data_IF_493549043964
#
_entry.id   IF_493549043964
#
_cell.length_a   1.000
_cell.length_b   1.000
_cell.length_c   1.000
_cell.angle_alpha   90.00
_cell.angle_beta   90.00
_cell.angle_gamma   90.00
#
_symmetry.space_group_name_H-M   'P 1'
#
loop_
_entity.id
_entity.type
_entity.pdbx_description
1 polymer ?
#
# COMPACT_ATOMS: atom_id res chain seq x y z
N UNK A 1 15.83 -47.86 -67.65
CA UNK A 1 15.40 -46.51 -68.05
C UNK A 1 14.16 -46.05 -66.87
N UNK A 2 13.81 -44.54 -66.95
CA UNK A 2 13.10 -44.04 -65.90
C UNK A 2 11.93 -44.34 -65.64
N UNK A 3 11.29 -44.07 -64.51
CA UNK A 3 10.98 -42.73 -64.08
C UNK A 3 10.95 -42.89 -62.37
N UNK A 4 11.06 -41.68 -61.85
CA UNK A 4 10.66 -41.58 -60.41
C UNK A 4 9.09 -41.25 -59.94
N UNK A 5 8.81 -41.40 -58.97
CA UNK A 5 7.85 -40.88 -58.41
C UNK A 5 7.50 -41.04 -56.84
N UNK A 6 8.20 -39.95 -56.30
CA UNK A 6 8.04 -40.22 -54.69
C UNK A 6 6.39 -39.99 -54.25
N UNK A 7 5.84 -40.55 -53.42
CA UNK A 7 4.88 -39.86 -52.54
C UNK A 7 5.56 -39.84 -50.88
N UNK A 8 5.46 -38.65 -50.93
CA UNK A 8 5.07 -38.07 -49.60
C UNK A 8 3.88 -38.38 -48.68
N UNK A 9 4.86 -39.16 -47.69
CA UNK A 9 3.39 -39.30 -46.37
C UNK A 9 3.18 -38.02 -45.74
N UNK A 10 2.16 -37.18 -46.30
CA UNK A 10 1.62 -36.01 -45.41
C UNK A 10 1.36 -36.55 -43.49
N UNK A 11 2.15 -36.80 -42.85
CA UNK A 11 1.90 -36.90 -41.42
C UNK A 11 1.07 -35.72 -40.76
N UNK A 12 -0.29 -35.82 -41.05
CA UNK A 12 -1.46 -34.53 -40.13
C UNK A 12 -0.58 -34.83 -38.73
N UNK A 13 -0.40 -33.87 -38.19
CA UNK A 13 0.14 -33.67 -36.91
C UNK A 13 -1.10 -33.05 -36.43
N UNK A 14 -2.14 -33.49 -35.55
CA UNK A 14 -2.96 -33.41 -35.18
C UNK A 14 -2.36 -32.93 -33.95
N UNK A 15 -2.46 -31.62 -33.90
CA UNK A 15 -2.08 -30.83 -32.26
C UNK A 15 -3.18 -30.83 -31.88
N UNK A 16 -3.96 -31.63 -30.78
CA UNK A 16 -4.48 -31.71 -29.99
C UNK A 16 -4.13 -30.86 -28.68
N UNK A 17 -4.20 -29.57 -28.89
CA UNK A 17 -4.18 -28.19 -28.06
C UNK A 17 -5.21 -28.95 -26.81
N UNK A 18 -4.99 -29.85 -25.83
CA UNK A 18 -5.70 -29.31 -24.39
C UNK A 18 -5.25 -28.24 -23.84
N UNK A 19 -6.29 -27.25 -24.22
CA UNK A 19 -6.56 -26.43 -23.27
C UNK A 19 -7.03 -26.50 -22.15
N UNK A 20 -6.22 -26.90 -21.15
CA UNK A 20 -6.66 -26.77 -19.92
C UNK A 20 -6.82 -25.62 -19.62
N UNK A 21 -8.48 -25.38 -19.67
CA UNK A 21 -9.33 -24.05 -19.00
C UNK A 21 -8.88 -24.54 -17.27
N UNK A 22 -7.80 -23.98 -16.83
CA UNK A 22 -7.62 -23.56 -15.80
C UNK A 22 -9.55 -22.98 -15.35
N UNK A 23 -10.12 -23.24 -14.43
CA UNK A 23 -11.14 -22.34 -14.15
C UNK A 23 -10.67 -20.81 -14.41
N UNK A 24 -10.49 -20.20 -14.84
CA UNK A 24 -10.41 -18.43 -14.23
C UNK A 24 -11.51 -18.28 -13.27
N UNK A 25 -10.66 -18.20 -12.11
CA UNK A 25 -11.25 -17.78 -10.52
C UNK A 25 -11.44 -16.36 -11.67
N UNK A 26 -12.46 -15.96 -12.39
CA UNK A 26 -13.04 -14.47 -12.65
C UNK A 26 -13.51 -13.99 -11.67
N UNK A 27 -12.98 -13.11 -11.14
CA UNK A 27 -13.02 -11.89 -10.41
C UNK A 27 -13.57 -12.22 -8.50
N UNK A 28 -12.84 -12.85 -8.11
CA UNK A 28 -12.50 -12.65 -6.90
C UNK A 28 -12.50 -10.84 -6.10
N UNK A 29 -12.77 -9.72 -7.09
CA UNK A 29 -12.34 -8.66 -6.54
C UNK A 29 -14.52 -8.07 -6.44
N UNK A 30 -14.58 -7.13 -5.19
CA UNK A 30 -15.74 -7.17 -4.80
C UNK A 30 -16.01 -5.65 -5.91
N UNK A 31 -16.94 -5.37 -6.79
CA UNK A 31 -17.72 -4.13 -7.51
C UNK A 31 -17.76 -3.04 -6.30
N UNK A 32 -17.79 -1.56 -6.15
CA UNK A 32 -17.91 -0.86 -5.68
C UNK A 32 -18.82 0.14 -6.77
N UNK A 33 -20.03 0.72 -6.70
CA UNK A 33 -19.99 1.94 -7.21
C UNK A 33 -19.87 3.36 -7.52
N UNK A 34 -18.90 3.69 -8.47
CA UNK A 34 -18.30 5.02 -8.17
C UNK A 34 -19.46 5.85 -8.64
N UNK A 35 -20.19 6.94 -7.95
CA UNK A 35 -21.01 7.81 -8.59
C UNK A 35 -20.49 9.26 -9.40
N UNK A 36 -18.94 9.65 -9.16
CA UNK A 36 -18.46 10.47 -9.91
C UNK A 36 -18.47 9.78 -11.49
N UNK A 37 -17.81 8.86 -11.63
CA UNK A 37 -17.24 7.96 -12.76
C UNK A 37 -18.43 7.40 -13.55
N UNK A 38 -20.02 7.19 -12.66
CA UNK A 38 -20.88 6.16 -12.98
C UNK A 38 -20.50 4.90 -13.68
N UNK A 39 -19.41 4.29 -12.79
CA UNK A 39 -19.16 2.85 -13.20
C UNK A 39 -18.74 2.04 -12.12
N UNK A 40 -18.57 0.71 -12.27
CA UNK A 40 -17.90 -0.24 -11.15
C UNK A 40 -16.71 -0.10 -11.02
N UNK A 41 -16.30 0.41 -10.11
CA UNK A 41 -14.95 -0.24 -9.70
C UNK A 41 -14.17 -0.91 -8.70
N UNK A 42 -12.87 -1.32 -8.74
CA UNK A 42 -12.63 -3.03 -7.68
C UNK A 42 -12.50 -2.19 -6.44
N UNK A 43 -13.02 -2.56 -5.58
CA UNK A 43 -12.87 -2.79 -3.95
C UNK A 43 -11.28 -3.05 -4.33
N UNK A 44 -10.25 -2.70 -2.88
CA UNK A 44 -9.08 -3.16 -2.26
C UNK A 44 -9.02 -3.69 -1.55
N UNK A 45 -9.91 -3.91 -0.46
CA UNK A 45 -10.70 -4.62 1.00
C UNK A 45 -11.42 -5.03 1.24
N UNK A 46 -12.30 -5.43 0.07
CA UNK A 46 -13.24 -6.23 -0.27
C UNK A 46 -13.13 -7.83 -1.29
N UNK A 47 -13.30 -8.74 -0.84
CA UNK A 47 -12.97 -9.62 -2.23
C UNK A 47 -14.30 -10.88 -1.29
N UNK A 48 -14.68 -11.58 -2.98
CA UNK A 48 -15.50 -12.73 -3.00
C UNK A 48 -14.34 -13.69 -2.36
N UNK A 49 -14.20 -15.08 -1.38
CA UNK A 49 -13.80 -15.87 -1.64
C UNK A 49 -14.26 -17.52 -0.96
N UNK A 50 -13.71 -18.24 -1.41
CA UNK A 50 -14.34 -19.91 -0.61
C UNK A 50 -14.34 -19.84 0.72
N UNK A 51 -15.42 -20.57 1.09
CA UNK A 51 -15.55 -20.58 3.12
C UNK A 51 -14.08 -20.99 3.25
N UNK A 52 -13.33 -20.41 4.68
CA UNK A 52 -12.82 -20.88 5.30
C UNK A 52 -12.91 -20.70 6.51
N UNK A 53 -12.61 -21.93 7.14
CA UNK A 53 -13.39 -21.52 8.87
C UNK A 53 -12.45 -20.27 9.52
N UNK A 54 -11.08 -20.81 8.67
CA UNK A 54 -9.84 -19.37 9.59
C UNK A 54 -10.23 -18.34 9.15
N UNK A 55 -11.24 -17.63 7.91
CA UNK A 55 -11.60 -16.61 7.69
C UNK A 55 -12.69 -16.21 8.38
N UNK A 56 -13.36 -16.81 9.23
CA UNK A 56 -14.69 -16.17 9.40
C UNK A 56 -15.64 -14.94 10.09
N UNK A 57 -13.90 -14.80 10.78
CA UNK A 57 -13.83 -13.69 11.87
C UNK A 57 -13.74 -12.35 10.81
N UNK A 58 -13.81 -12.39 9.84
CA UNK A 58 -13.20 -11.49 8.75
C UNK A 58 -14.41 -11.52 7.36
N UNK A 59 -15.32 -12.14 7.71
CA UNK A 59 -17.02 -12.40 6.84
C UNK A 59 -17.55 -10.92 7.22
N UNK A 60 -17.90 -10.57 5.91
CA UNK A 60 -18.89 -9.90 6.49
C UNK A 60 -20.70 -10.18 6.88
N UNK A 61 -21.15 -9.74 8.10
CA UNK A 61 -22.19 -10.12 8.38
C UNK A 61 -23.38 -9.27 7.77
N UNK A 62 -24.36 -9.97 6.95
CA UNK A 62 -25.43 -9.36 6.80
C UNK A 62 -26.75 -9.26 7.57
N UNK A 63 -26.62 -10.60 8.28
CA UNK A 63 -28.11 -10.15 9.36
C UNK A 63 -27.36 -11.36 11.00
N UNK A 64 -28.34 -11.58 11.57
CA UNK A 64 -27.73 -12.04 12.51
C UNK A 64 -29.23 -12.49 13.29
N UNK A 65 -29.06 -13.31 13.88
CA UNK A 65 -30.02 -14.92 14.21
C UNK A 65 -30.71 -14.05 15.37
N UNK A 66 -32.14 -14.70 15.63
CA UNK A 66 -32.53 -14.45 17.38
C UNK A 66 -31.80 -14.68 18.63
N UNK A 67 -30.64 -15.86 17.87
CA UNK A 67 -29.89 -16.48 18.93
C UNK A 67 -28.25 -15.66 19.09
N UNK A 68 -28.20 -14.33 18.29
CA UNK A 68 -27.33 -13.59 18.52
C UNK A 68 -26.38 -14.19 17.06
N UNK A 69 -26.33 -15.35 16.79
CA UNK A 69 -25.35 -15.99 15.45
C UNK A 69 -25.40 -15.11 14.00
N UNK A 70 -24.16 -14.95 13.73
CA UNK A 70 -23.47 -14.01 12.51
C UNK A 70 -24.54 -14.99 11.39
N UNK A 71 -25.17 -14.50 10.58
CA UNK A 71 -25.77 -14.70 8.55
C UNK A 71 -24.64 -13.80 8.23
N UNK A 72 -23.74 -14.62 7.03
CA UNK A 72 -22.69 -14.29 6.48
C UNK A 72 -23.37 -14.12 4.89
N UNK A 73 -22.81 -12.66 3.88
CA UNK A 73 -23.17 -12.43 2.87
C UNK A 73 -22.22 -13.39 1.97
N UNK A 74 -23.23 -14.41 1.27
CA UNK A 74 -22.52 -14.95 0.46
C UNK A 74 -23.37 -15.24 -1.26
N UNK A 75 -22.28 -15.20 -2.49
CA UNK A 75 -22.61 -15.46 -3.86
C UNK A 75 -22.75 -16.49 -4.32
N UNK A 76 -23.56 -17.34 -5.04
CA UNK A 76 -23.08 -18.44 -6.30
C UNK A 76 -23.86 -17.27 -7.72
N UNK A 77 -23.40 -18.58 -8.51
CA UNK A 77 -23.94 -18.55 -10.06
C UNK A 77 -24.92 -19.37 -10.14
N UNK A 78 -26.10 -18.67 -10.85
CA UNK A 78 -27.17 -19.48 -11.23
C UNK A 78 -27.64 -18.67 -12.46
N UNK A 79 -27.35 -19.95 -13.66
CA UNK A 79 -27.63 -19.30 -14.96
C UNK A 79 -27.37 -18.71 -15.65
N UNK A 80 -25.78 -18.13 -15.76
CA UNK A 80 -24.99 -16.95 -15.74
C UNK A 80 -25.30 -15.78 -14.77
N UNK A 81 -26.40 -15.56 -13.92
CA UNK A 81 -26.55 -14.50 -13.20
C UNK A 81 -25.68 -15.10 -11.72
N UNK A 82 -25.02 -13.83 -11.52
CA UNK A 82 -24.74 -13.50 -9.85
C UNK A 82 -26.03 -13.55 -8.95
N UNK A 83 -26.46 -14.40 -7.84
CA UNK A 83 -27.01 -14.13 -7.33
C UNK A 83 -26.37 -13.94 -5.46
N UNK A 84 -27.23 -12.59 -4.57
CA UNK A 84 -26.40 -12.97 -3.45
C UNK A 84 -27.21 -13.41 -2.45
N UNK A 85 -27.20 -14.18 -1.48
CA UNK A 85 -27.70 -14.80 -0.60
C UNK A 85 -27.12 -14.94 0.93
N UNK A 86 -27.85 -15.80 1.63
CA UNK A 86 -26.91 -15.73 2.70
C UNK A 86 -26.45 -17.08 3.50
N UNK A 87 -25.31 -16.94 4.16
CA UNK A 87 -24.86 -18.50 4.98
C UNK A 87 -24.46 -17.89 6.20
N UNK A 88 -25.68 -19.01 6.55
CA UNK A 88 -26.26 -19.12 8.16
C UNK A 88 -25.22 -20.40 8.70
N UNK A 89 -25.07 -20.28 10.00
CA UNK A 89 -24.28 -20.64 10.99
C UNK A 89 -24.09 -22.27 10.45
N UNK A 90 -25.26 -22.90 10.90
CA UNK A 90 -25.85 -24.21 10.59
C UNK A 90 -25.85 -24.95 8.98
N UNK A 91 -25.62 -24.38 7.84
CA UNK A 91 -25.37 -24.67 6.50
C UNK A 91 -24.03 -24.42 5.84
N UNK A 92 -23.63 -25.26 5.23
CA UNK A 92 -22.70 -25.73 4.23
C UNK A 92 -23.33 -25.09 2.87
N UNK A 93 -24.07 -24.24 2.68
CA UNK A 93 -24.45 -23.90 1.76
C UNK A 93 -25.03 -22.18 1.98
N UNK A 94 -25.06 -21.89 0.63
CA UNK A 94 -25.12 -20.00 0.11
C UNK A 94 -27.00 -20.61 -0.28
N UNK A 95 -27.97 -19.60 0.59
CA UNK A 95 -29.59 -20.10 0.46
C UNK A 95 -29.39 -19.08 -0.64
N UNK A 96 -30.22 -18.80 -1.43
CA UNK A 96 -30.79 -17.45 -1.99
C UNK A 96 -32.11 -17.64 -2.71
N UNK A 97 -32.51 -16.49 -2.61
CA UNK A 97 -34.11 -16.57 -3.17
C UNK A 97 -34.34 -17.36 -4.41
N UNK A 98 -35.67 -17.58 -4.16
CA UNK A 98 -36.58 -19.11 -4.55
C UNK A 98 -36.30 -20.85 -4.50
N UNK A 99 -36.01 -20.82 -3.05
CA UNK A 99 -35.55 -22.27 -2.42
C UNK A 99 -34.00 -22.97 -2.72
N UNK A 100 -33.55 -22.01 -3.75
CA UNK A 100 -32.40 -23.26 -3.87
C UNK A 100 -31.13 -22.74 -3.01
N UNK A 101 -30.84 -23.64 -2.38
CA UNK A 101 -29.59 -23.58 -1.60
C UNK A 101 -28.15 -24.24 -2.74
N UNK A 102 -26.73 -23.31 -2.56
CA UNK A 102 -25.52 -23.73 -3.50
C UNK A 102 -24.70 -24.83 -2.59
N UNK A 103 -24.12 -25.64 -3.42
CA UNK A 103 -22.61 -25.93 -2.67
C UNK A 103 -21.55 -24.88 -2.84
N UNK A 104 -21.54 -24.71 -4.22
CA UNK A 104 -20.85 -23.71 -4.82
C UNK A 104 -21.25 -22.28 -4.49
N UNK A 105 -20.44 -21.96 -3.61
CA UNK A 105 -20.69 -20.07 -3.56
C UNK A 105 -19.63 -19.41 -3.23
N UNK A 106 -19.23 -18.21 -2.83
CA UNK A 106 -18.03 -17.53 -2.24
C UNK A 106 -19.26 -16.70 -1.58
N UNK A 107 -18.22 -16.15 -0.53
CA UNK A 107 -18.53 -15.69 0.68
C UNK A 107 -17.83 -14.22 0.80
N UNK A 108 -17.94 -12.89 0.94
CA UNK A 108 -17.75 -12.17 1.31
C UNK A 108 -16.72 -11.36 2.50
N UNK A 109 -14.92 -11.50 2.24
CA UNK A 109 -14.52 -11.38 3.27
C UNK A 109 -13.48 -9.82 3.22
N UNK A 110 -14.01 -9.09 3.90
CA UNK A 110 -13.16 -7.42 4.66
C UNK A 110 -12.10 -8.11 5.00
N UNK A 111 -11.06 -7.80 4.09
CA UNK A 111 -9.70 -7.83 4.47
C UNK A 111 -8.65 -7.51 5.30
N UNK A 112 -8.40 -8.31 6.53
CA UNK A 112 -8.06 -7.75 7.41
C UNK A 112 -8.80 -6.87 8.32
N UNK A 113 -10.29 -6.70 8.10
CA UNK A 113 -11.59 -6.08 8.79
C UNK A 113 -10.69 -4.38 8.05
N UNK A 114 -10.04 -4.64 6.95
CA UNK A 114 -9.42 -3.40 6.64
C UNK A 114 -10.46 -2.19 5.93
N UNK A 115 -11.29 -2.27 5.47
CA UNK A 115 -12.34 -1.46 5.05
C UNK A 115 -13.85 -1.10 6.01
N UNK A 116 -13.79 0.16 6.38
CA UNK A 116 -15.53 0.58 7.04
C UNK A 116 -16.53 0.35 5.52
N UNK A 117 -17.47 -1.14 6.42
CA UNK A 117 -19.10 -1.34 5.56
C UNK A 117 -19.95 -1.12 6.78
N UNK A 118 -21.00 -0.10 5.90
CA UNK A 118 -21.92 0.13 6.68
C UNK A 118 -23.43 -0.04 5.92
N UNK A 119 -24.52 -0.40 6.70
CA UNK A 119 -25.98 -0.30 6.09
C UNK A 119 -26.15 1.17 6.12
N UNK A 120 -26.79 1.72 4.71
CA UNK A 120 -27.16 2.89 4.80
C UNK A 120 -29.17 2.43 4.54
N UNK A 121 -29.80 3.74 4.86
CA UNK A 121 -31.05 3.36 4.76
C UNK A 121 -31.35 3.94 2.97
N UNK A 122 -32.63 2.91 2.59
CA UNK A 122 -32.32 3.07 1.03
C UNK A 122 -33.66 3.08 0.27
N UNK A 123 -33.90 3.60 -0.35
CA UNK A 123 -35.89 3.96 -1.08
C UNK A 123 -35.58 3.82 -2.34
N UNK A 124 -36.53 3.04 -2.71
CA UNK A 124 -36.71 2.89 -4.78
C UNK A 124 -36.24 3.98 -5.49
N UNK A 125 -36.83 5.55 -5.09
CA UNK A 125 -36.00 6.97 -5.79
C UNK A 125 -35.33 7.08 -5.53
N UNK A 126 -34.19 6.31 -4.55
CA UNK A 126 -32.44 7.04 -4.65
C UNK A 126 -32.19 6.38 -5.49
N UNK A 127 -30.95 7.28 -6.02
CA UNK A 127 -29.89 7.14 -6.51
C UNK A 127 -29.07 6.37 -6.13
N UNK A 128 -28.56 5.42 -6.92
CA UNK A 128 -27.38 4.50 -6.88
C UNK A 128 -26.05 5.47 -5.69
N UNK A 129 -25.79 5.26 -4.57
CA UNK A 129 -24.74 5.81 -3.83
C UNK A 129 -23.51 4.95 -4.34
N UNK A 130 -22.41 6.53 -4.18
CA UNK A 130 -20.92 6.12 -3.87
C UNK A 130 -20.80 4.88 -3.03
N UNK A 131 -19.38 4.10 -3.38
CA UNK A 131 -19.65 2.93 -2.56
C UNK A 131 -20.18 1.65 -2.01
N UNK A 132 -21.42 1.68 -2.82
CA UNK A 132 -22.50 0.81 -2.90
C UNK A 132 -21.89 -0.61 -3.68
N UNK A 133 -22.11 -1.25 -2.89
CA UNK A 133 -21.27 -2.84 -2.90
C UNK A 133 -22.57 -3.69 -4.20
N UNK A 134 -21.93 -3.85 -5.21
CA UNK A 134 -22.42 -4.72 -6.36
C UNK A 134 -22.45 -6.51 -5.76
N UNK A 135 -23.85 -6.98 -6.54
CA UNK A 135 -23.61 -8.40 -6.50
C UNK A 135 -22.15 -8.84 -7.30
N UNK A 136 -22.68 -8.29 -8.75
CA UNK A 136 -21.31 -8.65 -9.66
C UNK A 136 -20.96 -7.34 -10.00
N UNK A 137 -19.35 -7.54 -10.07
CA UNK A 137 -18.74 -6.79 -10.55
C UNK A 137 -18.54 -6.12 -11.65
N UNK A 138 -19.06 -6.95 -12.38
CA UNK A 138 -19.56 -6.23 -14.34
C UNK A 138 -21.17 -5.48 -14.36
N UNK A 139 -21.76 -5.88 -13.18
CA UNK A 139 -22.63 -5.06 -13.83
C UNK A 139 -23.03 -3.84 -12.66
N UNK A 140 -23.44 -2.75 -12.72
CA UNK A 140 -24.12 -1.48 -12.06
C UNK A 140 -25.40 -1.75 -11.88
N UNK A 141 -26.47 -2.35 -12.43
CA UNK A 141 -27.43 -2.70 -11.95
C UNK A 141 -28.18 -3.05 -10.22
N UNK A 142 -26.93 -4.39 -9.92
CA UNK A 142 -27.37 -5.28 -8.79
C UNK A 142 -26.58 -4.96 -7.76
N UNK A 143 -27.20 -4.62 -6.81
CA UNK A 143 -26.18 -4.19 -5.80
C UNK A 143 -26.96 -4.82 -4.20
N UNK A 144 -25.95 -5.18 -2.96
CA UNK A 144 -26.27 -5.85 -2.09
C UNK A 144 -27.05 -4.99 -0.92
N UNK A 145 -28.39 -6.05 -0.85
CA UNK A 145 -29.57 -4.52 0.62
C UNK A 145 -29.84 -5.86 1.04
N UNK A 146 -30.09 -5.34 2.07
CA UNK A 146 -31.16 -6.31 3.09
C UNK A 146 -32.62 -4.93 4.03
N UNK A 147 -33.49 -5.85 4.00
CA UNK A 147 -34.76 -5.25 4.59
C UNK A 147 -34.93 -5.84 5.95
N UNK A 148 -35.63 -5.17 7.16
CA UNK A 148 -35.64 -6.24 8.86
C UNK A 148 -36.55 -6.72 8.02
N UNK A 149 -36.57 -7.87 9.08
CA UNK A 149 -37.17 -9.28 9.10
C UNK A 149 -38.28 -9.17 10.02
N UNK A 150 -39.27 -9.69 10.05
CA UNK A 150 -40.21 -9.98 10.70
C UNK A 150 -40.24 -10.68 12.03
N UNK A 151 -39.05 -11.57 11.65
CA UNK A 151 -39.39 -12.75 12.51
C UNK A 151 -37.91 -13.91 12.19
N UNK A 152 -37.64 -14.64 13.48
CA UNK A 152 -36.46 -15.35 13.39
C UNK A 152 -34.89 -14.18 13.08
N UNK A 153 -34.53 -13.61 12.47
CA UNK A 153 -33.37 -12.89 12.10
C UNK A 153 -33.78 -11.43 12.09
N UNK A 154 -32.61 -10.54 12.48
CA UNK A 154 -32.65 -9.09 12.68
C UNK A 154 -33.20 -8.45 10.72
N UNK A 155 -32.47 -9.40 9.79
CA UNK A 155 -32.89 -8.77 8.32
C UNK A 155 -32.86 -9.89 7.14
N UNK A 156 -33.54 -10.03 6.42
CA UNK A 156 -33.47 -10.38 4.91
C UNK A 156 -32.71 -9.90 4.28
N UNK A 157 -31.64 -10.78 3.99
CA UNK A 157 -30.17 -10.33 2.63
C UNK A 157 -31.41 -10.57 0.99
N UNK A 158 -31.02 -9.34 0.69
CA UNK A 158 -31.49 -9.56 -0.71
C UNK A 158 -30.65 -8.81 -1.53
N UNK A 159 -31.26 -8.58 -2.71
CA UNK A 159 -30.49 -7.95 -3.92
C UNK A 159 -31.39 -6.12 -4.02
N UNK A 160 -31.06 -4.98 -4.75
CA UNK A 160 -31.22 -3.99 -4.96
C UNK A 160 -31.28 -3.78 -6.33
N UNK A 161 -32.67 -4.48 -7.24
CA UNK A 161 -32.10 -4.18 -8.86
C UNK A 161 -32.32 -2.59 -9.40
N UNK A 162 -31.75 -2.01 -9.86
CA UNK A 162 -31.94 -0.58 -10.74
C UNK A 162 -32.48 -1.02 -12.23
N UNK A 163 -33.09 -0.17 -12.87
CA UNK A 163 -33.56 -0.05 -13.81
C UNK A 163 -33.85 2.02 -13.73
N UNK A 164 -33.31 1.50 -14.59
CA UNK A 164 -32.11 3.51 -15.01
C UNK A 164 -31.96 3.88 -13.33
N UNK A 165 -32.93 4.69 -13.02
CA UNK A 165 -32.73 5.34 -11.75
C UNK A 165 -34.05 4.85 -10.47
N UNK A 166 -34.58 4.03 -10.60
CA UNK A 166 -35.88 3.38 -10.09
C UNK A 166 -35.36 2.35 -9.62
N UNK A 167 -34.83 2.07 -8.10
CA UNK A 167 -34.65 0.57 -7.63
C UNK A 167 -35.83 -0.18 -7.09
N UNK A 168 -35.58 -1.38 -7.16
CA UNK A 168 -36.35 -2.54 -6.35
C UNK A 168 -35.99 -3.20 -5.64
N UNK A 169 -35.74 -4.03 -4.23
CA UNK A 169 -35.32 -4.87 -3.20
C UNK A 169 -35.78 -5.75 -3.17
N UNK A 170 -34.88 -6.60 -3.51
CA UNK A 170 -35.57 -8.31 -3.67
C UNK A 170 -35.04 -9.09 -2.86
N UNK A 171 -35.89 -9.31 -1.59
CA UNK A 171 -34.99 -10.48 -0.52
C UNK A 171 -36.38 -11.62 -0.19
N UNK A 172 -35.73 -12.22 0.83
CA UNK A 172 -36.27 -13.49 0.97
C UNK A 172 -36.63 -13.82 2.80
N UNK A 173 -38.11 -14.18 2.86
CA UNK A 173 -37.83 -14.83 4.25
C UNK A 173 -37.67 -16.50 5.12
N UNK A 174 -37.84 -16.70 5.76
CA UNK A 174 -37.17 -17.91 6.39
C UNK A 174 -37.79 -19.59 5.67
N UNK A 175 -39.19 -18.89 5.20
CA UNK A 175 -39.92 -20.33 4.63
C UNK A 175 -39.93 -19.89 2.85
N UNK A 176 -38.63 -19.39 2.26
CA UNK A 176 -37.72 -18.86 0.83
C UNK A 176 -39.19 -18.44 0.35
N UNK A 177 -40.13 -17.89 0.79
CA UNK A 177 -40.74 -16.69 0.18
C UNK A 177 -40.38 -15.50 -0.23
N UNK A 178 -40.40 -14.81 -1.85
CA UNK A 178 -39.62 -13.84 -2.14
C UNK A 178 -40.33 -12.85 -2.01
N UNK A 179 -39.74 -11.52 -1.28
CA UNK A 179 -40.11 -10.20 -0.87
C UNK A 179 -40.02 -9.14 -1.52
N UNK A 180 -40.95 -8.45 -2.54
CA UNK A 180 -40.56 -7.63 -2.69
C UNK A 180 -40.59 -6.06 -2.28
N UNK A 181 -40.02 -5.18 -1.97
CA UNK A 181 -40.05 -4.11 -1.23
C UNK A 181 -39.12 -2.59 -2.11
N UNK A 182 -40.04 -1.56 -1.50
CA UNK A 182 -39.59 0.19 -2.03
C UNK A 182 -38.91 0.69 -1.19
N UNK A 183 -38.39 -0.20 0.20
CA UNK A 183 -37.39 0.38 1.13
C UNK A 183 -36.59 -0.21 1.63
N UNK A 184 -35.25 -0.08 2.18
CA UNK A 184 -34.59 -1.36 3.08
C UNK A 184 -33.20 -0.22 3.42
N UNK A 185 -31.90 -1.22 3.33
CA UNK A 185 -30.91 -0.72 3.63
C UNK A 185 -30.27 -1.72 2.61
N UNK A 186 -29.10 -0.14 2.24
CA UNK A 186 -27.74 -0.93 1.01
C UNK A 186 -26.14 -1.13 1.74
N UNK A 187 -25.41 -1.97 1.48
CA UNK A 187 -24.22 -1.89 1.82
C UNK A 187 -23.74 -1.02 1.43
N UNK A 188 -22.91 -0.60 2.22
CA UNK A 188 -21.74 0.84 1.33
C UNK A 188 -20.54 0.17 1.69
N UNK A 189 -19.50 0.46 0.81
CA UNK A 189 -18.11 0.64 1.43
C UNK A 189 -17.88 2.02 1.55
N UNK A 190 -17.03 2.76 2.91
CA UNK A 190 -16.91 3.99 3.24
C UNK A 190 -15.25 4.45 2.41
N UNK A 191 -15.08 5.23 2.17
CA UNK A 191 -13.42 5.49 1.20
C UNK A 191 -12.91 6.15 2.42
N UNK A 192 -11.78 5.57 2.89
CA UNK A 192 -10.87 6.59 3.89
C UNK A 192 -10.68 7.92 3.18
N UNK A 193 -10.36 9.02 3.95
CA UNK A 193 -9.93 9.72 3.70
C UNK A 193 -8.34 10.30 3.66
N UNK A 194 -7.84 9.25 4.80
CA UNK A 194 -6.47 9.74 5.29
C UNK A 194 -5.84 8.53 6.55
N UNK A 195 -4.55 8.10 6.46
CA UNK A 195 -4.22 7.03 7.73
C UNK A 195 -2.50 7.81 8.48
N UNK A 196 -2.82 7.31 9.58
CA UNK A 196 -1.84 7.22 10.72
C UNK A 196 -1.05 5.81 11.11
N UNK A 197 -0.08 6.09 10.38
CA UNK A 197 0.56 4.60 11.38
C UNK A 197 1.35 5.08 12.69
N UNK A 198 1.40 4.71 13.79
CA UNK A 198 1.61 5.00 15.20
C UNK A 198 2.14 3.36 15.31
N UNK A 199 3.43 3.97 16.08
CA UNK A 199 4.00 3.01 17.18
C UNK A 199 4.86 1.98 15.82
N UNK A 200 5.47 2.93 15.07
CA UNK A 200 5.86 1.72 14.03
C UNK A 200 7.84 1.49 14.89
N UNK A 201 7.95 0.19 14.56
CA UNK A 201 8.95 -0.67 14.88
C UNK A 201 9.42 -1.69 13.68
N UNK A 202 10.77 -1.18 13.69
CA UNK A 202 11.39 -1.93 12.56
C UNK A 202 12.18 -3.45 12.96
N UNK A 203 12.13 -4.41 12.41
CA UNK A 203 12.15 -5.78 12.74
C UNK A 203 13.81 -5.94 11.97
N UNK A 204 15.05 -5.67 12.25
CA UNK A 204 16.33 -5.01 12.54
C UNK A 204 16.87 -6.68 11.89
N UNK A 205 15.85 -7.90 12.22
CA UNK A 205 16.32 -9.21 12.20
C UNK A 205 16.21 -9.51 10.45
N UNK A 206 15.58 -8.52 9.87
CA UNK A 206 14.96 -9.09 8.25
C UNK A 206 15.60 -7.95 7.65
N UNK A 207 16.58 -6.71 7.91
CA UNK A 207 17.20 -6.24 7.37
C UNK A 207 18.37 -6.11 6.27
N UNK A 208 18.06 -6.19 4.73
CA UNK A 208 18.84 -6.12 4.34
C UNK A 208 19.23 -4.73 3.55
N UNK A 209 20.77 -4.90 3.28
CA UNK A 209 21.68 -3.82 2.61
C UNK A 209 22.11 -4.60 1.46
N UNK A 210 21.42 -3.04 0.56
CA UNK A 210 22.51 -3.28 -0.43
C UNK A 210 23.12 -2.41 -0.93
N UNK A 211 24.91 -2.18 -1.46
CA UNK A 211 26.03 -0.94 -0.88
C UNK A 211 26.43 -0.97 -2.60
N UNK A 212 26.14 0.47 -3.37
CA UNK A 212 26.84 0.29 -4.77
C UNK A 212 28.56 0.41 -4.25
N UNK A 213 29.34 0.42 -5.42
CA UNK A 213 30.88 0.84 -5.48
C UNK A 213 30.77 2.03 -4.90
N UNK A 214 32.04 2.73 -3.98
CA UNK A 214 32.05 3.69 -3.49
C UNK A 214 32.56 4.68 -4.79
N UNK A 215 31.26 6.00 -5.01
CA UNK A 215 31.88 7.05 -6.19
C UNK A 215 32.95 8.25 -4.91
N UNK A 216 33.93 8.64 -6.00
CA UNK A 216 34.50 9.86 -5.27
C UNK A 216 33.90 10.96 -5.45
N UNK A 217 33.50 11.72 -4.55
CA UNK A 217 32.21 12.98 -4.99
C UNK A 217 33.55 14.29 -5.12
N UNK A 218 34.39 14.30 -4.20
CA UNK A 218 35.51 15.49 -4.29
C UNK A 218 36.78 14.69 -3.78
N UNK A 219 37.86 15.67 -3.98
CA UNK A 219 39.42 15.35 -3.45
C UNK A 219 39.84 17.02 -3.31
N UNK A 220 40.16 17.13 -1.88
CA UNK A 220 40.45 18.08 -0.90
C UNK A 220 41.78 18.01 -0.77
N UNK A 221 42.49 18.94 -0.66
CA UNK A 221 43.69 19.38 -0.16
C UNK A 221 43.69 20.35 1.35
N UNK A 222 44.16 19.46 2.63
CA UNK A 222 44.28 20.00 3.57
C UNK A 222 45.75 20.51 3.84
N UNK A 223 46.03 21.61 4.06
CA UNK A 223 47.66 22.25 4.59
C UNK A 223 48.14 22.94 5.45
N UNK A 224 48.56 23.03 6.30
CA UNK A 224 49.00 23.84 7.41
C UNK A 224 50.53 24.70 6.82
N UNK A 225 49.87 25.79 6.70
CA UNK A 225 51.01 26.99 6.23
C UNK A 225 50.99 27.51 7.44
N UNK A 226 51.00 27.65 8.34
CA UNK A 226 51.17 28.13 9.93
C UNK A 226 52.54 28.03 10.12
N UNK A 227 53.19 28.32 10.71
CA UNK A 227 54.92 27.99 11.50
C UNK A 227 54.68 26.97 12.71
N UNK A 228 53.20 26.96 13.56
CA UNK A 228 53.04 25.75 13.98
C UNK A 228 51.74 24.88 13.78
N UNK A 229 52.13 23.51 14.38
CA UNK A 229 51.60 22.53 14.44
C UNK A 229 50.24 22.77 14.61
N UNK A 230 48.85 22.21 13.66
CA UNK A 230 47.36 22.40 14.68
C UNK A 230 46.57 21.42 13.55
N UNK A 231 45.19 21.53 13.88
CA UNK A 231 44.55 20.91 13.30
C UNK A 231 43.70 21.69 12.34
N UNK A 232 43.86 21.57 10.93
CA UNK A 232 43.24 21.85 9.86
C UNK A 232 42.08 21.21 9.42
N UNK A 233 40.68 21.97 9.51
CA UNK A 233 39.45 21.62 9.59
C UNK A 233 38.82 22.38 8.04
N UNK A 234 38.10 21.79 7.30
CA UNK A 234 37.45 22.22 6.44
C UNK A 234 35.81 21.41 6.02
N UNK A 235 35.26 22.14 5.53
CA UNK A 235 33.76 21.24 5.62
C UNK A 235 33.82 20.85 3.95
N UNK A 236 32.91 19.97 3.84
CA UNK A 236 32.27 19.45 1.99
C UNK A 236 31.05 19.27 2.19
N UNK A 237 30.40 20.38 1.39
CA UNK A 237 28.84 19.98 1.26
C UNK A 237 28.47 18.58 -0.20
N UNK A 238 27.39 18.28 0.42
CA UNK A 238 27.12 16.83 -0.68
C UNK A 238 25.65 16.66 -0.64
N UNK A 239 25.34 16.30 -2.13
CA UNK A 239 23.47 16.51 -2.19
C UNK A 239 23.41 14.91 -2.74
N UNK A 240 22.69 14.59 -2.21
CA UNK A 240 22.02 13.21 -3.00
C UNK A 240 20.28 13.31 -2.57
N UNK A 241 19.89 12.53 -3.41
CA UNK A 241 18.46 12.00 -3.93
C UNK A 241 18.02 10.84 -2.07
N UNK A 242 17.39 11.26 -1.42
CA UNK A 242 16.67 10.51 -0.55
C UNK A 242 15.51 10.01 -0.98
N UNK A 243 15.47 8.89 -0.83
CA UNK A 243 14.17 8.30 -1.23
C UNK A 243 13.61 7.25 -0.08
N UNK A 244 12.32 7.21 0.50
CA UNK A 244 11.50 6.91 1.38
C UNK A 244 10.40 6.00 0.85
N UNK A 245 10.22 4.53 0.95
CA UNK A 245 9.06 4.16 0.43
C UNK A 245 8.54 3.39 1.69
N UNK A 246 6.94 3.13 2.04
CA UNK A 246 6.50 2.54 3.27
C UNK A 246 5.74 1.08 2.37
N UNK A 247 6.11 0.31 1.74
CA UNK A 247 5.32 -1.10 1.42
C UNK A 247 4.50 -0.40 0.32
N UNK A 248 3.70 -1.69 -0.16
CA UNK A 248 2.35 -2.34 -0.80
C UNK A 248 1.70 -3.02 0.35
N UNK A 249 0.62 -3.18 -0.17
CA UNK A 249 -0.83 -4.16 0.51
C UNK A 249 -1.12 -3.88 2.00
N UNK A 250 -1.90 -4.63 2.44
CA UNK A 250 -2.84 -4.32 3.77
C UNK A 250 -4.05 -3.92 3.14
N UNK A 251 -4.78 -3.52 2.12
CA UNK A 251 -6.00 -3.07 1.89
C UNK A 251 -6.06 -1.82 2.13
N UNK A 252 -5.11 -0.81 1.89
CA UNK A 252 -4.56 0.47 1.98
C UNK A 252 -5.13 1.07 1.14
N UNK A 253 -5.58 1.93 0.74
CA UNK A 253 -5.54 2.73 -0.75
C UNK A 253 -4.30 3.87 -1.07
N UNK A 254 -4.05 3.55 -2.26
CA UNK A 254 -2.95 4.44 -2.82
C UNK A 254 -2.80 6.27 -2.69
N UNK A 255 -2.05 6.63 -2.37
CA UNK A 255 -1.75 8.40 -3.01
C UNK A 255 -2.54 8.82 -1.92
N UNK A 256 -2.92 8.40 -0.96
CA UNK A 256 -3.68 9.10 0.59
C UNK A 256 -2.58 9.43 1.27
N UNK A 257 -3.42 10.38 1.91
CA UNK A 257 -2.21 11.15 2.91
C UNK A 257 -2.04 10.67 4.24
N UNK A 258 -0.95 10.18 4.58
CA UNK A 258 -0.33 8.97 5.55
C UNK A 258 0.65 9.63 6.53
N UNK A 259 0.59 10.14 8.04
CA UNK A 259 1.58 10.41 8.83
C UNK A 259 1.76 9.24 9.24
N UNK A 260 3.48 9.19 9.68
CA UNK A 260 3.79 7.98 10.36
C UNK A 260 4.62 8.66 11.63
N UNK A 261 4.74 8.04 12.91
CA UNK A 261 5.11 7.74 13.93
C UNK A 261 5.94 6.78 14.14
N UNK A 262 6.96 6.84 14.84
CA UNK A 262 7.96 5.78 15.09
C UNK A 262 7.70 5.39 16.55
N UNK A 263 7.91 4.34 17.61
CA UNK A 263 7.81 3.61 18.63
C UNK A 263 8.48 4.92 19.08
N UNK A 264 9.74 4.71 19.01
CA UNK A 264 10.75 5.84 19.34
C UNK A 264 10.70 7.22 19.58
N UNK A 265 9.37 7.44 18.97
CA UNK A 265 8.60 9.67 18.91
C UNK A 265 9.39 9.94 17.61
N UNK A 266 9.91 9.57 16.86
CA UNK A 266 10.55 10.37 15.80
C UNK A 266 9.47 9.92 14.96
N UNK A 267 9.07 11.56 14.20
CA UNK A 267 7.87 11.32 13.27
C UNK A 267 8.49 11.93 11.87
N UNK A 268 7.82 11.18 10.87
CA UNK A 268 8.63 11.55 9.13
C UNK A 268 7.26 12.84 8.55
N UNK A 269 7.64 13.34 7.67
CA UNK A 269 6.60 14.36 6.68
C UNK A 269 5.77 13.40 6.34
N UNK A 270 4.52 13.79 6.42
CA UNK A 270 3.58 13.76 5.85
C UNK A 270 4.10 13.16 4.36
N UNK A 271 3.58 11.74 3.66
CA UNK A 271 3.60 10.66 3.01
C UNK A 271 1.90 10.88 2.00
N UNK A 272 2.13 10.57 0.67
CA UNK A 272 1.13 9.58 -0.19
C UNK A 272 1.47 8.15 0.45
N UNK A 273 0.42 7.36 0.86
CA UNK A 273 0.68 6.03 0.67
C UNK A 273 1.08 5.54 -0.48
N UNK A 274 2.34 4.08 -0.54
CA UNK A 274 2.63 3.65 -1.75
C UNK A 274 3.38 4.46 -2.72
N UNK A 275 2.95 5.69 -2.45
CA UNK A 275 3.83 6.72 -3.38
C UNK A 275 5.23 6.80 -2.76
N UNK A 276 6.40 6.97 -3.20
CA UNK A 276 8.06 7.09 -2.89
C UNK A 276 8.11 8.47 -2.24
N UNK A 277 8.23 8.88 -1.34
CA UNK A 277 9.06 9.80 -0.98
C UNK A 277 10.14 10.29 -1.77
N UNK A 278 10.32 11.63 -2.16
CA UNK A 278 11.43 11.53 -2.62
C UNK A 278 11.92 13.33 -2.45
N UNK A 279 13.54 13.86 -1.61
CA UNK A 279 13.69 15.03 -1.08
C UNK A 279 15.12 14.76 -1.83
N UNK A 280 15.84 15.93 -2.27
CA UNK A 280 16.94 16.33 -2.53
C UNK A 280 17.99 16.99 -1.41
N UNK A 281 18.23 15.80 -0.34
CA UNK A 281 19.38 16.78 1.22
C UNK A 281 20.58 17.00 0.41
N UNK A 282 20.60 17.98 1.57
CA UNK A 282 22.09 18.50 1.26
C UNK A 282 23.15 18.70 3.15
N UNK A 283 24.21 18.30 2.71
CA UNK A 283 24.66 17.73 4.20
C UNK A 283 26.21 18.46 4.06
N UNK A 284 26.48 18.73 5.17
CA UNK A 284 28.41 18.84 5.40
C UNK A 284 28.24 18.16 6.09
N UNK A 285 29.87 17.44 5.88
CA UNK A 285 31.11 16.84 6.46
C UNK A 285 32.37 17.65 6.70
N UNK A 286 32.28 17.42 7.98
CA UNK A 286 33.81 17.67 8.20
C UNK A 286 34.98 16.85 8.61
N UNK A 287 36.02 17.91 7.22
CA UNK A 287 37.37 16.98 7.15
C UNK A 287 37.92 17.75 8.61
N UNK A 288 38.63 17.03 9.19
CA UNK A 288 39.41 17.29 9.95
C UNK A 288 41.18 16.56 10.25
N UNK A 289 42.44 16.82 10.24
CA UNK A 289 43.45 15.77 10.36
C UNK A 289 44.51 17.59 10.85
N UNK A 290 45.38 16.21 11.72
CA UNK A 290 46.47 17.20 12.51
C UNK A 290 48.01 17.20 11.90
N UNK A 291 48.60 18.73 11.38
CA UNK A 291 49.51 18.58 10.40
C UNK A 291 50.59 19.04 11.01
N UNK A 292 51.43 19.33 10.86
CA UNK A 292 53.28 19.42 11.50
C UNK A 292 53.21 20.98 10.40
N UNK A 293 53.72 21.79 10.99
CA UNK A 293 54.13 23.59 9.77
C UNK A 293 54.54 22.89 8.38
N UNK A 294 54.28 23.33 7.25
CA UNK A 294 54.35 22.99 6.25
C UNK A 294 54.30 21.81 5.40
N UNK A 295 53.34 20.90 5.74
CA UNK A 295 52.70 19.99 5.95
C UNK A 295 51.51 20.19 5.07
N UNK A 296 51.15 18.71 4.33
CA UNK A 296 49.81 18.63 3.64
C UNK A 296 49.56 17.39 3.43
N UNK A 297 48.11 17.30 3.27
CA UNK A 297 47.82 15.88 3.38
C UNK A 297 46.16 15.89 2.15
N UNK A 298 46.69 14.58 1.07
CA UNK A 298 45.27 14.69 0.22
C UNK A 298 44.26 14.08 1.03
N UNK A 299 42.95 14.88 0.49
CA UNK A 299 41.92 13.70 1.09
C UNK A 299 40.53 13.49 0.12
N UNK A 300 40.67 12.18 -0.24
CA UNK A 300 39.24 11.46 -1.17
C UNK A 300 38.20 11.68 -0.62
N UNK A 301 37.62 12.51 -0.39
CA UNK A 301 35.65 12.08 0.07
C UNK A 301 35.23 11.36 -1.40
N UNK A 302 34.23 10.10 -0.80
CA UNK A 302 33.78 9.47 -1.51
C UNK A 302 32.63 8.53 -0.51
N UNK A 303 31.23 8.41 -1.62
CA UNK A 303 30.17 7.70 -1.06
C UNK A 303 29.96 7.06 -1.72
N UNK A 304 28.99 6.02 -1.04
CA UNK A 304 28.20 4.86 -1.85
C UNK A 304 27.11 5.02 -1.65
N UNK A 305 25.90 4.38 -2.26
CA UNK A 305 24.45 4.69 -2.26
C UNK A 305 24.30 3.32 -1.65
N UNK A 306 23.27 3.44 -0.42
CA UNK A 306 22.91 2.49 0.72
C UNK A 306 21.11 2.31 0.32
N UNK A 307 21.03 0.95 0.10
CA UNK A 307 19.50 0.59 -0.07
C UNK A 307 19.37 -0.04 1.18
N UNK A 308 18.51 0.26 1.69
CA UNK A 308 17.70 -0.01 2.66
C UNK A 308 16.89 -0.72 3.26
N UNK A 309 16.23 -2.30 3.07
CA UNK A 309 15.00 -2.93 2.87
C UNK A 309 14.87 -3.44 4.20
N UNK A 310 13.62 -3.52 5.00
CA UNK A 310 13.59 -3.96 6.62
C UNK A 310 12.14 -4.09 6.51
N UNK A 311 11.73 -4.98 7.00
CA UNK A 311 10.47 -5.33 7.38
C UNK A 311 9.60 -4.48 8.47
N UNK A 312 9.12 -3.96 8.76
CA UNK A 312 8.24 -3.50 10.17
C UNK A 312 6.27 -3.75 10.54
N UNK A 313 6.28 -3.64 11.83
CA UNK A 313 5.22 -3.66 12.28
C UNK A 313 4.46 -2.37 12.92
N UNK A 314 2.94 -1.87 12.69
CA UNK A 314 2.72 -0.89 13.13
C UNK A 314 0.90 -0.92 13.44
N UNK A 315 0.72 -0.07 14.23
CA UNK A 315 -0.43 0.34 14.27
C UNK A 315 -1.33 1.48 13.32
N UNK A 316 -2.03 0.84 12.25
CA UNK A 316 -2.55 1.52 11.13
C UNK A 316 -4.05 2.07 11.94
N UNK A 317 -4.11 3.44 12.14
CA UNK A 317 -5.22 3.82 12.17
C UNK A 317 -5.96 4.54 10.68
N UNK A 318 -7.39 4.16 10.28
CA UNK A 318 -7.93 4.98 8.86
C UNK A 318 -8.79 5.60 9.69
N UNK A 319 -8.74 7.04 8.88
CA UNK A 319 -9.84 8.47 9.18
C UNK A 319 -10.97 8.28 8.03
N UNK A 320 -11.98 7.97 8.28
CA UNK A 320 -13.37 8.42 7.45
C UNK A 320 -14.14 9.61 7.82
N UNK A 321 -14.28 10.06 6.65
CA UNK A 321 -15.34 11.68 6.37
C UNK A 321 -16.43 10.76 7.36
N UNK A 322 -16.84 11.53 8.37
CA UNK A 322 -18.10 11.86 9.32
C UNK A 322 -18.65 10.18 9.89
N UNK A 323 -17.24 9.74 9.92
CA UNK A 323 -17.35 8.43 10.83
C UNK A 323 -16.30 8.18 11.70
N UNK A 324 -16.41 6.91 12.49
CA UNK A 324 -15.23 7.17 13.60
C UNK A 324 -14.35 6.45 13.35
N UNK A 325 -13.04 7.09 13.49
CA UNK A 325 -11.83 6.34 12.52
C UNK A 325 -11.68 4.63 13.31
N UNK A 326 -10.62 3.84 13.15
CA UNK A 326 -10.71 1.97 13.06
C UNK A 326 -9.16 2.21 12.81
N UNK A 327 -8.87 1.28 14.11
CA UNK A 327 -7.33 0.84 13.98
C UNK A 327 -6.87 -0.38 14.23
N UNK A 328 -6.05 -1.06 13.44
CA UNK A 328 -5.19 -2.54 13.14
C UNK A 328 -3.38 -2.71 13.27
N UNK A 329 -3.26 -3.83 13.85
CA UNK A 329 -2.23 -3.83 13.81
C UNK A 329 -1.79 -4.64 12.14
N UNK A 330 -0.70 -4.03 11.41
CA UNK A 330 -0.10 -4.26 9.75
C UNK A 330 1.38 -4.65 10.21
N UNK A 331 1.88 -5.33 9.20
CA UNK A 331 2.78 -5.45 9.22
C UNK A 331 3.25 -4.69 7.52
N UNK A 332 4.66 -4.60 7.27
CA UNK A 332 4.76 -3.62 6.32
C UNK A 332 6.67 -4.07 5.47
N UNK A 333 6.77 -3.42 4.78
CA UNK A 333 8.17 -3.02 4.08
C UNK A 333 8.29 -1.79 4.00
N UNK A 334 9.79 -0.99 4.59
CA UNK A 334 10.08 -0.03 4.33
C UNK A 334 11.53 0.06 3.60
N UNK A 335 11.01 0.52 2.50
CA UNK A 335 12.86 0.95 1.68
C UNK A 335 12.93 2.25 1.43
N UNK A 336 14.37 2.16 2.23
CA UNK A 336 14.88 3.56 1.98
C UNK A 336 16.23 3.69 1.27
N UNK A 337 16.44 4.99 0.42
CA UNK A 337 18.05 4.87 0.11
C UNK A 337 18.54 6.22 0.64
N UNK A 338 19.66 5.69 0.73
CA UNK A 338 20.78 7.46 1.39
C UNK A 338 21.69 6.68 1.30
N UNK A 339 22.60 7.74 1.12
CA UNK A 339 24.33 8.02 0.99
C UNK A 339 25.34 7.88 2.08
N UNK A 340 25.81 7.05 2.49
CA UNK A 340 26.73 6.89 3.21
C UNK A 340 28.32 7.23 2.61
N UNK A 341 28.56 8.52 3.27
CA UNK A 341 30.12 9.10 2.94
C UNK A 341 31.10 8.58 3.63
N UNK A 342 32.47 8.86 3.39
CA UNK A 342 33.38 8.67 4.22
C UNK A 342 34.82 9.48 3.69
N UNK A 343 35.65 10.23 4.30
CA UNK A 343 36.96 10.63 3.86
C UNK A 343 38.24 9.42 4.23
N UNK A 344 39.10 9.55 2.89
CA UNK A 344 39.69 8.61 2.91
C UNK A 344 41.27 9.77 3.11
N UNK A 345 41.67 9.71 3.85
CA UNK A 345 43.03 10.58 3.85
C UNK A 345 44.74 9.97 3.15
N UNK A 346 44.78 10.66 2.78
CA UNK A 346 45.96 10.09 1.95
C UNK A 346 47.29 10.46 2.65
N UNK A 347 48.88 10.34 2.55
CA UNK A 347 49.77 10.40 3.09
C UNK A 347 49.95 11.54 3.24
N UNK A 348 51.00 11.95 4.62
CA UNK A 348 51.21 13.20 4.98
C UNK A 348 52.93 13.81 4.05
N UNK A 349 52.57 14.71 3.30
CA UNK A 349 53.84 14.84 2.87
C UNK A 349 53.90 16.67 2.98
N UNK A 350 55.52 16.76 3.09
CA UNK A 350 55.94 18.27 3.14
C UNK A 350 55.97 19.21 2.27
N UNK A 351 55.04 20.29 2.14
CA UNK A 351 54.93 20.99 0.75
C UNK A 351 56.04 21.38 0.15
N UNK A 352 57.39 21.51 0.74
CA UNK A 352 58.68 22.27 0.19
C UNK A 352 59.35 21.57 -0.92
N UNK A 353 59.30 20.13 -0.20
CA UNK A 353 59.74 18.68 -1.43
C UNK A 353 59.02 18.01 -2.12
N UNK A 354 57.99 17.72 -1.40
CA UNK A 354 56.50 16.60 -1.87
C UNK A 354 57.28 15.18 -1.42
N UNK A 355 58.04 15.17 -0.35
CA UNK A 355 58.78 13.90 1.00
C UNK A 355 57.47 13.44 1.50
N UNK A 356 57.49 12.04 2.01
CA UNK A 356 56.47 11.39 2.67
C UNK A 356 57.51 12.02 4.17
N UNK A 357 56.29 12.53 4.96
CA UNK A 357 56.52 12.93 6.28
C UNK A 357 56.31 11.35 7.10
N UNK A 358 57.63 10.82 7.45
CA UNK A 358 58.49 9.57 8.10
C UNK A 358 57.07 9.62 9.68
N UNK A 359 56.18 8.80 9.48
CA UNK A 359 55.16 8.42 10.39
C UNK A 359 55.59 7.71 11.01
N UNK A 360 55.75 8.22 12.58
CA UNK A 360 56.00 7.07 14.07
C UNK A 360 54.42 6.64 13.70
N UNK A 361 54.04 5.41 13.47
CA UNK A 361 52.58 4.41 13.53
C UNK A 361 51.93 4.86 15.36
N UNK A 362 51.03 5.48 15.41
CA UNK A 362 50.07 5.85 16.37
C UNK A 362 48.42 5.94 15.82
N UNK A 363 48.56 4.61 15.73
CA UNK A 363 46.82 4.16 15.88
C UNK A 363 45.73 5.04 16.68
N UNK A 364 45.68 6.59 16.22
CA UNK A 364 44.49 7.27 16.83
C UNK A 364 43.02 6.61 16.18
N UNK A 365 42.49 5.70 16.69
CA UNK A 365 40.89 5.64 16.26
C UNK A 365 40.50 6.34 16.22
N UNK A 366 39.69 7.51 14.88
CA UNK A 366 38.95 8.20 15.39
C UNK A 366 37.45 7.50 14.85
N UNK A 367 36.49 7.89 16.67
CA UNK A 367 35.51 7.69 16.72
C UNK A 367 34.42 8.73 16.19
N UNK A 368 33.54 7.83 14.87
CA UNK A 368 32.69 8.93 14.05
C UNK A 368 31.61 9.18 15.26
N UNK A 369 31.58 10.60 15.65
CA UNK A 369 30.16 10.77 16.88
C UNK A 369 29.17 11.41 15.61
N UNK A 370 28.17 10.92 15.35
CA UNK A 370 27.05 11.60 14.77
C UNK A 370 25.97 12.53 15.96
N UNK A 371 26.33 14.00 15.42
CA UNK A 371 26.16 15.09 15.70
C UNK A 371 24.41 15.20 15.50
N UNK A 372 23.23 14.63 16.33
CA UNK A 372 21.73 14.74 16.08
C UNK A 372 21.20 16.71 17.04
N UNK A 373 21.31 17.14 15.99
CA UNK A 373 21.26 18.85 16.36
C UNK A 373 19.74 19.00 17.17
N UNK A 374 19.37 19.17 18.96
CA UNK A 374 18.44 19.17 19.42
C UNK A 374 18.14 20.68 19.04
N UNK A 375 17.69 21.68 18.66
CA UNK A 375 17.29 23.30 18.49
C UNK A 375 16.58 23.60 19.99
N UNK A 376 17.35 23.59 20.72
CA UNK A 376 16.90 24.26 22.32
C UNK A 376 16.23 25.68 21.94
N UNK A 377 15.08 25.84 22.06
CA UNK A 377 14.70 27.17 22.22
C UNK A 377 15.20 28.29 23.28
N UNK A 378 15.48 29.64 23.01
CA UNK A 378 16.19 30.15 24.10
C UNK A 378 15.30 30.62 25.58
N UNK A 379 15.77 30.84 26.38
CA UNK A 379 14.72 31.28 27.55
C UNK A 379 13.87 32.38 27.50
N UNK A 380 12.94 32.53 28.17
CA UNK A 380 11.98 33.53 27.89
C UNK A 380 12.16 34.59 28.98
N UNK A 381 12.21 35.74 29.09
CA UNK A 381 12.52 36.59 29.70
C UNK A 381 11.48 36.88 30.79
N UNK A 382 12.50 37.11 32.40
CA UNK A 382 11.20 36.75 33.04
C UNK A 382 9.69 37.73 33.22
N UNK A 383 8.83 37.25 33.37
CA UNK A 383 7.40 38.45 33.25
C UNK A 383 7.40 39.34 34.39
N UNK A 384 7.05 40.49 33.94
CA UNK A 384 6.84 41.48 35.20
C UNK A 384 5.17 41.89 35.46
N UNK A 385 4.03 41.22 36.33
CA UNK A 385 3.13 41.49 36.42
C UNK A 385 2.47 43.03 36.45
N UNK A 386 1.61 43.92 35.70
CA UNK A 386 0.18 44.10 35.99
C UNK A 386 1.15 45.78 35.74
N UNK A 387 0.17 46.63 35.02
CA UNK A 387 -1.10 47.41 35.25
C UNK A 387 -1.89 47.43 34.19
N UNK A 388 -2.96 47.57 34.10
CA UNK A 388 -3.67 48.00 33.60
C UNK A 388 -4.35 49.94 32.92
N UNK A 389 -4.78 50.18 31.91
CA UNK A 389 -5.15 51.09 30.95
C UNK A 389 -4.87 50.75 29.64
N UNK A 390 -5.80 51.14 29.23
CA UNK A 390 -6.90 51.84 28.48
C UNK A 390 -7.01 52.31 27.30
N UNK A 391 -7.79 52.43 26.51
CA UNK A 391 -8.20 53.45 25.34
C UNK A 391 -7.17 52.76 24.07
N UNK A 392 -8.60 52.35 23.00
CA UNK A 392 -9.41 53.09 21.73
C UNK A 392 -8.43 53.27 20.26
N UNK A 393 -9.20 53.41 19.57
CA UNK A 393 -8.92 53.84 18.26
C UNK A 393 -7.72 53.30 17.40
N UNK A 394 -8.05 53.41 15.94
CA UNK A 394 -8.97 53.36 15.42
C UNK A 394 -8.02 53.06 13.65
N UNK A 395 -8.93 52.54 12.47
CA UNK A 395 -8.43 53.29 11.36
C UNK A 395 -7.41 53.35 10.41
N UNK A 396 -7.46 52.76 9.25
CA UNK A 396 -7.07 52.92 7.51
C UNK A 396 -5.88 52.45 7.21
N UNK A 397 -5.89 51.20 6.27
CA UNK A 397 -6.61 51.67 4.89
C UNK A 397 -5.48 52.29 3.81
N UNK A 398 -5.40 51.67 2.63
CA UNK A 398 -4.48 52.38 1.60
C UNK A 398 -4.24 51.30 0.58
N UNK A 399 -5.14 50.66 -0.34
CA UNK A 399 -5.12 51.48 -2.20
C UNK A 399 -3.78 50.91 -2.70
N UNK A 400 -3.58 50.30 -3.71
CA UNK A 400 -4.20 50.45 -5.13
C UNK A 400 -3.15 49.30 -5.76
N UNK A 401 -3.46 48.02 -6.53
CA UNK A 401 -3.71 48.21 -8.06
C UNK A 401 -1.93 48.08 -8.67
N UNK A 402 -1.68 46.87 -9.82
CA UNK A 402 -2.70 47.35 -10.58
C UNK A 402 -2.06 46.09 -11.62
N UNK A 403 -2.83 45.51 -12.98
CA UNK A 403 -2.46 45.31 -13.94
C UNK A 403 -1.15 44.05 -14.65
N UNK A 404 -2.70 43.69 -15.47
CA UNK A 404 -2.43 43.13 -17.00
C UNK A 404 -1.08 42.06 -16.98
N UNK A 405 -1.91 40.29 -17.36
CA UNK A 405 -1.67 39.39 -18.62
C UNK A 405 -0.83 39.39 -19.57
N UNK A 406 0.14 38.26 -19.67
CA UNK A 406 0.66 37.73 -20.86
C UNK A 406 0.48 36.19 -20.93
N UNK A 407 0.18 35.70 -22.11
CA UNK A 407 0.28 34.22 -22.93
C UNK A 407 0.51 32.82 -22.25
N UNK A 408 -0.49 32.28 -22.71
CA UNK A 408 -0.65 30.58 -22.94
C UNK A 408 0.72 29.88 -23.72
N UNK A 409 1.31 29.09 -23.15
CA UNK A 409 1.94 27.83 -24.05
C UNK A 409 1.25 26.43 -23.65
N UNK A 410 1.30 25.66 -24.48
CA UNK A 410 0.55 24.24 -24.20
C UNK A 410 1.57 23.41 -23.66
N UNK A 411 0.52 23.05 -22.66
CA UNK A 411 1.56 21.79 -21.77
C UNK A 411 1.69 20.66 -22.97
N UNK A 412 3.32 19.94 -22.25
CA UNK A 412 3.99 18.53 -23.40
C UNK A 412 3.40 17.48 -22.57
N UNK A 413 3.15 16.76 -23.47
CA UNK A 413 2.43 15.05 -23.00
C UNK A 413 3.46 14.49 -22.58
N UNK A 414 3.16 13.87 -21.04
CA UNK A 414 3.83 12.45 -20.50
C UNK A 414 3.34 11.37 -20.81
N UNK A 415 3.38 10.91 -21.33
CA UNK A 415 3.13 9.12 -21.69
C UNK A 415 3.34 8.47 -20.27
N UNK A 416 2.05 8.44 -19.82
CA UNK A 416 1.75 7.23 -18.47
C UNK A 416 1.88 6.13 -19.12
N UNK A 417 3.29 4.97 -19.61
CA UNK A 417 3.22 3.83 -19.19
C UNK A 417 3.00 3.06 -17.99
N UNK A 418 1.54 3.29 -17.13
CA UNK A 418 1.60 1.98 -15.94
C UNK A 418 1.57 0.96 -16.16
N UNK A 419 2.43 -0.08 -15.95
CA UNK A 419 2.23 -1.46 -15.95
C UNK A 419 2.12 -1.65 -14.27
N UNK A 420 1.31 -2.50 -13.97
CA UNK A 420 0.53 -3.31 -13.11
C UNK A 420 0.82 -4.41 -13.04
N UNK A 421 2.20 -4.76 -11.99
CA UNK A 421 3.01 -5.73 -11.64
C UNK A 421 2.50 -6.23 -10.50
N UNK A 422 1.99 -7.24 -10.30
CA UNK A 422 1.24 -7.82 -9.29
C UNK A 422 2.12 -8.75 -8.50
N UNK A 423 3.04 -8.28 -7.12
CA UNK A 423 3.82 -9.12 -6.57
C UNK A 423 3.45 -10.28 -5.68
N UNK A 424 3.19 -11.50 -6.10
CA UNK A 424 3.13 -12.62 -5.06
C UNK A 424 4.14 -12.39 -4.02
N UNK A 425 3.89 -12.57 -2.67
CA UNK A 425 4.59 -12.37 -1.39
C UNK A 425 5.13 -13.76 -1.48
N UNK A 426 6.07 -14.39 -1.62
CA UNK A 426 7.14 -15.55 -1.32
C UNK A 426 7.41 -15.76 0.28
N UNK A 427 6.66 -16.51 1.13
CA UNK A 427 7.44 -17.15 1.92
C UNK A 427 8.25 -18.35 1.79
N UNK A 428 9.44 -18.31 2.94
CA UNK A 428 10.48 -19.31 2.92
C UNK A 428 10.17 -20.23 3.83
N UNK A 429 10.48 -21.48 3.70
CA UNK A 429 10.49 -22.77 4.54
C UNK A 429 9.26 -23.38 5.08
N UNK A 430 8.94 -24.43 4.60
CA UNK A 430 8.76 -25.50 4.89
C UNK A 430 8.92 -26.51 4.55
N UNK A 431 10.26 -27.12 5.09
CA UNK A 431 11.03 -28.88 3.57
C UNK A 431 9.77 -29.65 3.84
N UNK A 432 9.28 -29.80 2.95
CA UNK A 432 8.74 -31.48 2.47
C UNK A 432 8.76 -31.96 1.48
N UNK A 433 9.97 -33.34 1.94
CA UNK A 433 10.04 -34.18 0.80
C UNK A 433 9.32 -35.28 -0.22
N UNK A 434 8.48 -34.39 -1.27
CA UNK A 434 7.77 -35.35 -2.03
C UNK A 434 8.25 -36.20 -2.48
N UNK A 435 8.01 -37.79 -2.06
CA UNK A 435 8.43 -38.52 -3.31
C UNK A 435 7.15 -38.75 -4.11
N UNK A 436 7.57 -39.03 -5.48
CA UNK A 436 6.70 -38.85 -6.62
C UNK A 436 6.33 -40.25 -6.98
N UNK A 437 5.39 -40.64 -6.23
CA UNK A 437 4.97 -42.09 -7.03
C UNK A 437 4.47 -42.49 -7.82
N UNK A 438 4.58 -42.43 -9.43
CA UNK A 438 3.92 -41.89 -10.45
C UNK A 438 3.03 -43.61 -10.30
N UNK A 439 1.58 -43.61 -10.73
CA UNK A 439 0.80 -44.44 -10.79
C UNK A 439 0.22 -44.08 -12.03
N UNK A 440 0.62 -45.66 -13.21
CA UNK A 440 0.29 -45.14 -14.60
C UNK A 440 -1.02 -45.96 -14.37
N UNK A 441 -2.19 -44.99 -14.92
CA UNK A 441 -3.33 -45.53 -14.66
C UNK A 441 -3.40 -46.24 -16.87
N UNK A 442 -3.83 -47.50 -16.72
CA UNK A 442 -3.78 -48.02 -17.77
C UNK A 442 -5.74 -48.48 -17.71
N UNK A 443 -6.11 -48.15 -18.84
CA UNK A 443 -7.35 -48.18 -19.31
C UNK A 443 -7.37 -49.45 -20.34
N UNK A 444 -7.94 -50.72 -20.41
CA UNK A 444 -8.10 -51.17 -21.55
C UNK A 444 -9.17 -51.34 -22.17
N UNK A 445 -8.75 -51.34 -23.79
CA UNK A 445 -9.42 -51.37 -25.15
C UNK A 445 -10.18 -52.84 -24.94
N UNK A 446 -11.11 -53.17 -24.61
CA UNK A 446 -11.71 -54.16 -25.27
C UNK A 446 -13.13 -54.35 -25.25
N UNK A 447 -13.44 -54.21 -26.86
CA UNK A 447 -14.71 -54.64 -27.27
C UNK A 447 -15.53 -53.44 -27.89
N UNK A 448 -15.67 -53.28 -29.17
CA UNK A 448 -16.10 -53.10 -30.17
C UNK A 448 -16.74 -54.45 -30.84
N UNK A 449 -17.79 -55.10 -30.67
CA UNK A 449 -18.21 -56.27 -32.14
C UNK A 449 -19.14 -55.36 -32.56
#
# INVERSE_FOLDING_TARGET
MERTRSYSSGFWVLLLVTTLAAPVLSEAGVGLFNARLKQIVTSSTLKWANLKNEAMENYVIGAITESGEPIYLCRTRHEGDMLIGQLRPDYNSCAVSGTKSYTIFEVMENIENASLIIWTPWYKFNSKPSGAVAVDSSLDTTFVGRIKANIGYSHNIGRINYESTVGELISFDEENNELVENNGEILIEVEPVSYKLDNVELDLHTQHVRQSDPQVFEERLLRNDDDVAATVTTEIEYKFNYTLSWGHGHGIAIGLNTTIEMSDGTQFPQIEWANPYKEEKKELYTLQIFLEPGTACNVSFRGNTTDRDVQYTAKLTTYYKDNNARSRHIRGERIENTVEVEAVYGEIYYMSNNTLVPTTTTTTTTTTTTTTTTTVLPPLPPSVEKNDIGMIMDSNSILEDSSEDMVKGPPEKEDINRSVVGGLGSHPNSGFKIRVTSIALLIPFALLL
#
